data_IF_027436031107
#
_entry.id   IF_027436031107
#
_cell.length_a   1.000
_cell.length_b   1.000
_cell.length_c   1.000
_cell.angle_alpha   90.00
_cell.angle_beta   90.00
_cell.angle_gamma   90.00
#
_symmetry.space_group_name_H-M   'P 1'
#
loop_
_entity.id
_entity.type
_entity.pdbx_description
1 polymer ?
#
# COMPACT_ATOMS: atom_id res chain seq x y z
N UNK A 1 6.53 -20.62 7.06
CA UNK A 1 5.22 -21.70 6.98
C UNK A 1 5.17 -22.28 8.61
N UNK A 2 6.12 -22.21 10.05
CA UNK A 2 5.99 -22.41 10.75
C UNK A 2 5.02 -22.09 11.78
N UNK A 3 4.72 -20.56 11.60
CA UNK A 3 3.77 -19.92 12.00
C UNK A 3 2.53 -20.34 11.46
N UNK A 4 1.91 -20.52 10.45
CA UNK A 4 0.94 -20.87 10.07
C UNK A 4 0.40 -22.18 10.64
N UNK A 5 1.53 -23.14 10.65
CA UNK A 5 1.27 -24.62 10.98
C UNK A 5 0.97 -24.57 12.34
N UNK A 6 1.40 -23.26 13.72
CA UNK A 6 0.98 -23.78 14.73
C UNK A 6 -0.50 -22.69 15.01
N UNK A 7 -0.84 -21.82 14.03
CA UNK A 7 -2.61 -21.12 13.43
C UNK A 7 -3.28 -22.10 13.54
N UNK A 8 -2.81 -22.87 11.96
CA UNK A 8 -3.92 -24.05 11.91
C UNK A 8 -4.07 -25.01 12.66
N UNK A 9 -2.87 -25.65 13.34
CA UNK A 9 -2.98 -26.97 14.96
C UNK A 9 -3.93 -25.62 15.75
N UNK A 10 -4.17 -24.98 16.33
CA UNK A 10 -4.60 -23.83 17.55
C UNK A 10 -6.05 -24.08 16.97
N UNK A 11 -6.35 -23.32 15.47
CA UNK A 11 -7.90 -23.68 14.76
C UNK A 11 -8.70 -25.34 14.98
N UNK A 12 -7.55 -26.24 14.65
CA UNK A 12 -8.27 -27.59 14.50
C UNK A 12 -8.87 -27.99 16.33
N UNK A 13 -7.80 -26.98 17.44
CA UNK A 13 -8.72 -27.89 18.35
C UNK A 13 -9.94 -26.76 18.64
N UNK A 14 -10.51 -25.93 18.28
CA UNK A 14 -11.56 -25.46 18.12
C UNK A 14 -12.83 -25.87 17.96
N UNK A 15 -13.74 -26.34 18.76
CA UNK A 15 -14.74 -26.86 18.48
C UNK A 15 -15.87 -26.94 17.71
N UNK A 16 -16.65 -27.64 16.96
CA UNK A 16 -17.21 -26.93 15.76
C UNK A 16 -16.56 -26.31 14.59
N UNK A 17 -15.27 -26.72 14.59
CA UNK A 17 -14.56 -26.56 13.33
C UNK A 17 -14.84 -27.54 12.41
N UNK A 18 -15.89 -27.38 11.21
CA UNK A 18 -16.04 -28.12 10.31
C UNK A 18 -14.85 -28.67 9.51
N UNK A 19 -13.84 -28.68 9.31
CA UNK A 19 -12.44 -28.97 8.47
C UNK A 19 -11.94 -30.09 9.32
N UNK A 20 -11.92 -31.03 8.82
CA UNK A 20 -11.09 -32.81 8.80
C UNK A 20 -9.84 -32.68 9.41
N UNK A 21 -8.79 -31.61 8.26
CA UNK A 21 -7.84 -31.64 8.14
C UNK A 21 -7.00 -30.20 7.49
N UNK A 22 -6.20 -29.36 8.59
CA UNK A 22 -5.73 -27.88 8.40
C UNK A 22 -4.30 -28.04 8.47
N UNK A 23 -3.34 -27.55 7.33
CA UNK A 23 -1.91 -27.48 7.74
C UNK A 23 -1.60 -26.12 7.60
N UNK A 24 -0.36 -25.88 7.77
CA UNK A 24 -0.10 -24.16 7.16
C UNK A 24 -0.35 -24.08 6.21
N UNK A 25 -0.07 -24.42 4.93
CA UNK A 25 -0.36 -23.67 3.69
C UNK A 25 -1.71 -23.57 3.31
N UNK A 26 -2.59 -24.57 3.62
CA UNK A 26 -4.02 -24.33 3.57
C UNK A 26 -4.60 -23.29 4.25
N UNK A 27 -4.15 -23.21 5.31
CA UNK A 27 -4.65 -22.07 6.56
C UNK A 27 -3.80 -20.81 5.66
N UNK A 28 -2.68 -20.78 5.49
CA UNK A 28 -2.36 -19.41 4.57
C UNK A 28 -2.96 -18.86 3.52
N UNK A 29 -3.20 -20.11 2.53
CA UNK A 29 -4.28 -20.04 1.31
C UNK A 29 -5.51 -19.19 1.58
N UNK A 30 -6.13 -20.20 2.54
CA UNK A 30 -7.41 -19.40 2.87
C UNK A 30 -7.86 -18.35 3.56
N UNK A 31 -6.52 -17.89 4.36
CA UNK A 31 -6.87 -17.01 5.07
C UNK A 31 -6.20 -15.77 3.54
N UNK A 32 -5.65 -15.71 3.17
CA UNK A 32 -5.56 -15.15 1.67
C UNK A 32 -6.56 -14.70 0.66
N UNK A 33 -7.59 -15.90 0.49
CA UNK A 33 -8.75 -15.83 -0.20
C UNK A 33 -10.08 -15.47 0.92
N UNK A 34 -9.55 -15.46 2.35
CA UNK A 34 -10.92 -14.40 3.01
C UNK A 34 -10.28 -12.98 3.14
N UNK A 35 -9.57 -12.31 2.95
CA UNK A 35 -8.80 -11.09 2.70
C UNK A 35 -9.36 -10.56 1.58
N UNK A 36 -8.71 -11.19 0.13
CA UNK A 36 -9.86 -10.80 -1.11
C UNK A 36 -10.96 -10.96 -1.27
N UNK A 37 -11.98 -11.70 -0.50
CA UNK A 37 -13.32 -11.61 -0.32
C UNK A 37 -13.39 -10.75 0.58
N UNK A 38 -12.88 -10.57 1.27
CA UNK A 38 -13.21 -9.08 1.87
C UNK A 38 -12.97 -7.96 1.46
N UNK A 39 -12.22 -7.93 0.49
CA UNK A 39 -11.49 -6.25 -0.20
C UNK A 39 -12.77 -6.49 -1.00
N UNK A 40 -13.17 -7.18 -2.04
CA UNK A 40 -14.40 -7.36 -3.03
C UNK A 40 -15.34 -6.93 -1.84
N UNK A 41 -15.95 -7.38 -0.69
CA UNK A 41 -16.95 -6.81 -0.11
C UNK A 41 -16.87 -5.48 -0.10
N UNK A 42 -15.95 -5.12 0.36
CA UNK A 42 -15.90 -3.61 1.02
C UNK A 42 -15.93 -2.12 -0.68
N UNK A 43 -15.42 -3.09 -1.25
CA UNK A 43 -15.35 -2.54 -3.28
C UNK A 43 -16.58 -1.97 -3.32
N UNK A 44 -17.49 -3.19 -3.00
CA UNK A 44 -19.34 -3.46 -3.54
C UNK A 44 -19.97 -2.16 -2.28
N UNK A 45 -19.89 -2.65 -1.17
CA UNK A 45 -20.07 -1.87 -0.01
C UNK A 45 -20.07 0.04 0.19
N UNK A 46 -18.97 0.28 -0.79
CA UNK A 46 -18.70 1.79 -1.30
C UNK A 46 -19.31 2.30 -1.91
N UNK A 47 -20.25 1.47 -3.29
CA UNK A 47 -21.12 1.71 -3.84
C UNK A 47 -22.89 1.81 -3.22
N UNK A 48 -23.10 1.04 -2.57
CA UNK A 48 -24.16 1.11 -1.72
C UNK A 48 -24.28 2.01 -1.03
N UNK A 49 -24.09 2.98 -0.75
CA UNK A 49 -24.33 4.30 0.40
C UNK A 49 -25.73 4.84 0.15
N UNK A 50 -26.54 4.12 1.75
CA UNK A 50 -27.91 4.18 1.89
C UNK A 50 -28.81 3.05 2.21
N UNK A 51 -28.43 1.65 2.29
CA UNK A 51 -28.08 0.28 2.85
C UNK A 51 -28.19 0.14 4.10
N UNK A 52 -29.09 0.22 5.43
CA UNK A 52 -28.27 0.26 6.70
C UNK A 52 -27.43 -1.33 6.53
N UNK A 53 -26.21 -1.57 6.86
CA UNK A 53 -25.66 -2.53 6.63
C UNK A 53 -25.27 -2.97 7.66
N UNK A 54 -25.87 -3.86 8.75
CA UNK A 54 -25.36 -4.63 9.93
C UNK A 54 -24.23 -4.76 9.91
N UNK A 55 -23.20 -3.42 10.53
CA UNK A 55 -21.53 -4.30 10.52
C UNK A 55 -21.69 -4.76 11.90
N UNK A 56 -21.39 -6.05 11.36
CA UNK A 56 -21.01 -7.29 12.45
C UNK A 56 -19.14 -7.38 13.11
N UNK A 57 -18.82 -7.70 14.35
CA UNK A 57 -17.84 -7.09 14.61
C UNK A 57 -16.76 -8.42 14.12
N UNK A 58 -17.04 -9.02 12.88
CA UNK A 58 -16.56 -10.51 12.37
C UNK A 58 -15.87 -8.90 11.04
N UNK A 59 -16.72 -8.02 10.37
CA UNK A 59 -16.47 -7.41 9.54
C UNK A 59 -15.16 -6.47 10.12
N UNK A 60 -15.55 -5.84 10.96
CA UNK A 60 -14.75 -5.21 12.25
C UNK A 60 -13.33 -5.91 12.07
N UNK A 61 -13.13 -6.84 12.26
CA UNK A 61 -11.90 -7.66 12.42
C UNK A 61 -11.58 -8.13 11.03
N UNK A 62 -11.83 -7.97 9.94
CA UNK A 62 -11.86 -8.06 8.64
C UNK A 62 -10.99 -6.71 7.71
N UNK A 63 -11.81 -5.99 8.39
CA UNK A 63 -10.87 -4.26 8.30
C UNK A 63 -9.63 -3.86 8.98
N UNK A 64 -9.44 -4.56 9.79
CA UNK A 64 -8.32 -4.48 10.86
C UNK A 64 -7.52 -5.12 10.20
N UNK A 65 -7.62 -6.53 9.84
CA UNK A 65 -6.57 -7.69 9.46
C UNK A 65 -6.03 -7.20 8.04
N UNK A 66 -6.99 -6.73 6.84
CA UNK A 66 -6.52 -6.07 5.66
C UNK A 66 -5.65 -5.09 5.87
N UNK A 67 -5.98 -3.94 7.00
CA UNK A 67 -5.13 -2.93 7.05
C UNK A 67 -4.04 -3.41 7.34
N UNK A 68 -3.68 -4.09 8.42
CA UNK A 68 -2.13 -4.32 9.17
C UNK A 68 -1.27 -5.10 7.89
N UNK A 69 -1.94 -6.09 7.21
CA UNK A 69 -1.76 -6.95 6.09
C UNK A 69 -0.86 -5.46 4.67
N UNK A 70 -1.74 -4.66 4.44
CA UNK A 70 -1.46 -3.92 3.37
C UNK A 70 -0.20 -2.88 4.13
N UNK A 71 -0.33 -2.14 5.21
CA UNK A 71 0.70 -1.84 5.95
C UNK A 71 2.23 -2.86 5.97
N UNK A 72 1.65 -3.31 6.36
CA UNK A 72 3.32 -4.64 6.37
C UNK A 72 3.79 -4.89 4.61
N UNK A 73 2.98 -4.53 3.92
CA UNK A 73 3.21 -4.69 2.17
C UNK A 73 3.47 -3.57 2.12
N UNK A 74 3.18 -2.45 1.94
CA UNK A 74 3.71 -1.32 1.49
C UNK A 74 5.52 -1.10 2.68
N UNK A 75 5.28 -1.35 3.94
CA UNK A 75 6.88 -1.19 4.45
C UNK A 75 7.76 -2.45 3.68
N UNK A 76 7.64 -3.56 2.79
CA UNK A 76 8.54 -4.49 2.00
C UNK A 76 8.57 -3.49 1.05
N UNK A 77 7.58 -3.44 0.58
CA UNK A 77 8.02 -2.34 -1.05
C UNK A 77 8.75 -1.53 -0.88
N UNK A 78 8.87 -0.31 -0.14
CA UNK A 78 9.46 0.68 0.35
C UNK A 78 10.98 0.30 0.83
N UNK A 79 10.75 -0.85 1.36
CA UNK A 79 12.44 -1.33 2.09
C UNK A 79 13.27 -2.00 0.53
N UNK A 80 12.28 -2.83 -0.46
CA UNK A 80 12.35 -3.21 -1.62
C UNK A 80 13.56 -2.07 -2.70
N UNK A 81 12.58 -1.16 -2.67
CA UNK A 81 12.88 0.13 -3.47
C UNK A 81 13.87 0.73 -2.89
N UNK A 82 13.84 0.73 -1.84
CA UNK A 82 15.50 1.16 -1.08
C UNK A 82 16.87 0.42 -1.07
N UNK A 83 16.49 -0.42 -1.27
CA UNK A 83 17.64 -1.51 -1.44
C UNK A 83 17.94 -1.51 -3.02
N UNK A 84 16.96 -2.05 -3.89
CA UNK A 84 17.19 -1.32 -5.54
C UNK A 84 18.26 0.26 -5.83
N UNK A 85 17.12 1.08 -5.18
CA UNK A 85 17.67 2.34 -5.15
C UNK A 85 19.46 2.68 -4.90
N UNK A 86 19.80 1.57 -3.62
CA UNK A 86 21.49 1.37 -3.27
C UNK A 86 21.81 0.78 -4.34
N UNK A 87 21.85 -0.11 -5.29
CA UNK A 87 22.62 -1.37 -6.19
C UNK A 87 22.31 -0.30 -7.53
N UNK A 88 21.54 0.13 -7.65
CA UNK A 88 21.51 1.01 -9.29
C UNK A 88 22.71 2.18 -8.74
N UNK A 89 22.60 2.43 -7.78
CA UNK A 89 23.49 3.79 -7.13
C UNK A 89 24.99 3.53 -7.52
N UNK A 90 25.49 2.53 -7.14
CA UNK A 90 26.31 1.74 -7.00
C UNK A 90 26.41 1.05 -8.56
N UNK A 91 25.89 0.68 -9.17
CA UNK A 91 26.34 0.25 -10.47
C UNK A 91 26.02 1.67 -11.22
N UNK A 92 25.55 2.48 -11.42
CA UNK A 92 26.06 3.78 -11.66
C UNK A 92 27.00 4.49 -11.63
N UNK A 93 27.77 4.36 -10.32
CA UNK A 93 29.28 5.07 -9.64
C UNK A 93 30.15 3.90 -10.78
N UNK A 94 30.32 2.90 -10.51
CA UNK A 94 30.82 2.32 -11.26
C UNK A 94 30.66 1.94 -13.00
N UNK A 95 29.88 2.41 -13.58
CA UNK A 95 29.59 2.87 -14.88
C UNK A 95 30.46 4.43 -15.13
N UNK A 96 30.07 5.31 -14.56
CA UNK A 96 30.91 6.49 -14.56
C UNK A 96 32.44 6.43 -14.39
N UNK A 97 33.21 5.55 -13.60
CA UNK A 97 34.53 5.29 -13.44
C UNK A 97 34.97 4.64 -14.83
N UNK A 98 34.18 3.72 -15.01
CA UNK A 98 34.26 2.86 -16.41
C UNK A 98 34.30 3.71 -17.80
N UNK A 99 33.39 4.58 -18.05
CA UNK A 99 33.10 5.76 -19.18
C UNK A 99 34.02 6.93 -18.81
N UNK A 100 34.75 7.00 -17.78
CA UNK A 100 35.66 7.78 -17.49
C UNK A 100 36.93 7.65 -18.00
N UNK A 101 37.48 6.47 -17.44
CA UNK A 101 38.61 5.41 -17.60
C UNK A 101 38.56 4.87 -19.30
N UNK A 102 37.63 4.91 -20.05
CA UNK A 102 37.64 4.48 -21.41
C UNK A 102 38.24 5.83 -22.36
N UNK A 103 37.42 7.12 -21.96
CA UNK A 103 37.39 8.12 -22.47
C UNK A 103 39.28 8.45 -22.30
N UNK A 104 39.45 8.53 -21.30
CA UNK A 104 40.86 8.72 -20.86
C UNK A 104 41.85 7.65 -22.12
N UNK A 105 41.65 6.51 -22.47
CA UNK A 105 42.02 5.31 -22.96
C UNK A 105 42.75 5.84 -24.37
N UNK A 106 41.00 6.22 -24.70
CA UNK A 106 40.65 6.89 -26.08
C UNK A 106 41.13 8.04 -26.60
N UNK A 107 41.39 9.33 -25.99
CA UNK A 107 42.33 10.32 -26.15
C UNK A 107 43.57 10.59 -26.05
N UNK A 108 44.29 9.40 -25.74
CA UNK A 108 45.58 8.46 -26.14
C UNK A 108 46.16 8.25 -27.47
N UNK A 109 45.03 7.90 -28.05
CA UNK A 109 44.70 7.25 -29.35
C UNK A 109 44.57 8.26 -30.58
N UNK A 110 44.37 9.54 -30.46
CA UNK A 110 43.60 10.22 -31.27
C UNK A 110 44.41 11.73 -31.55
N UNK A 111 45.82 11.50 -32.22
CA UNK A 111 46.42 13.08 -32.85
C UNK A 111 45.54 12.85 -34.62
N UNK A 112 45.02 13.34 -34.71
CA UNK A 112 45.09 13.84 -35.96
C UNK A 112 43.36 14.29 -36.33
N UNK A 113 43.00 15.29 -37.37
CA UNK A 113 42.28 15.86 -38.16
C UNK A 113 40.89 16.83 -37.81
N UNK A 114 41.46 17.82 -37.95
CA UNK A 114 39.87 19.16 -38.22
C UNK A 114 39.15 18.87 -38.72
N UNK A 115 38.05 19.10 -38.19
CA UNK A 115 36.15 19.84 -38.76
C UNK A 115 34.80 20.25 -37.47
N UNK A 116 35.03 21.15 -37.21
CA UNK A 116 34.58 21.21 -35.81
C UNK A 116 33.65 22.90 -35.39
N UNK A 117 32.67 22.79 -36.66
CA UNK A 117 31.70 23.72 -36.24
C UNK A 117 30.06 23.45 -37.19
N UNK A 118 29.73 22.65 -38.36
CA UNK A 118 28.66 22.39 -38.25
C UNK A 118 27.72 21.16 -37.95
N UNK A 119 29.20 20.20 -37.44
CA UNK A 119 28.68 19.20 -36.59
C UNK A 119 28.11 19.22 -35.21
N UNK A 120 28.28 20.20 -34.35
CA UNK A 120 28.21 20.47 -33.40
C UNK A 120 27.39 20.78 -33.19
N UNK A 121 26.55 21.92 -34.28
CA UNK A 121 25.24 22.39 -33.78
C UNK A 121 23.64 21.11 -34.04
N UNK A 122 24.10 19.96 -34.53
CA UNK A 122 23.22 18.80 -34.83
C UNK A 122 23.28 17.84 -33.93
N UNK A 123 24.56 17.73 -33.53
CA UNK A 123 24.81 16.89 -31.71
C UNK A 123 24.05 17.96 -30.71
N UNK A 124 24.10 18.80 -31.03
CA UNK A 124 23.00 20.14 -29.60
C UNK A 124 21.85 19.95 -29.63
N UNK A 125 21.45 20.06 -30.77
CA UNK A 125 19.80 19.68 -31.21
C UNK A 125 19.36 18.58 -30.61
N UNK A 126 20.01 17.79 -31.22
CA UNK A 126 19.85 16.00 -31.07
C UNK A 126 19.85 15.56 -28.91
N UNK A 127 20.75 16.56 -28.52
CA UNK A 127 21.01 16.66 -27.16
C UNK A 127 20.08 17.57 -26.20
N UNK A 128 19.48 18.65 -26.95
CA UNK A 128 18.36 19.45 -26.34
C UNK A 128 16.92 18.72 -26.52
N UNK A 129 16.71 17.41 -27.45
CA UNK A 129 15.53 16.86 -27.65
C UNK A 129 15.69 15.68 -26.57
N UNK A 130 16.77 14.97 -26.57
CA UNK A 130 16.90 13.85 -25.47
C UNK A 130 16.74 14.45 -24.35
N UNK A 131 17.01 15.50 -24.12
CA UNK A 131 16.79 16.35 -22.74
C UNK A 131 15.75 16.79 -22.16
N UNK A 132 14.93 16.84 -23.39
CA UNK A 132 13.64 17.54 -23.28
C UNK A 132 12.75 16.22 -23.06
N UNK A 133 12.61 14.94 -23.46
CA UNK A 133 12.70 13.33 -23.88
C UNK A 133 12.59 13.32 -21.99
N UNK A 134 13.81 13.34 -21.27
CA UNK A 134 14.09 12.76 -19.97
C UNK A 134 13.26 13.51 -19.21
N UNK A 135 13.00 14.83 -19.45
CA UNK A 135 12.32 15.72 -18.19
C UNK A 135 10.91 15.94 -18.48
N UNK A 136 10.76 14.79 -19.59
CA UNK A 136 8.74 14.41 -20.00
C UNK A 136 8.57 13.54 -19.04
N UNK A 137 9.51 12.92 -18.96
CA UNK A 137 9.56 11.36 -18.73
C UNK A 137 9.52 11.39 -17.18
N UNK A 138 10.26 12.46 -16.81
CA UNK A 138 10.33 12.57 -14.91
C UNK A 138 9.13 13.10 -14.74
N UNK A 139 8.20 13.79 -15.66
CA UNK A 139 7.19 14.91 -15.10
C UNK A 139 6.14 14.39 -15.31
N UNK A 140 6.10 13.22 -15.63
CA UNK A 140 5.22 11.90 -16.25
C UNK A 140 5.07 10.99 -14.93
N UNK A 141 5.95 10.84 -14.36
CA UNK A 141 6.85 9.64 -13.41
C UNK A 141 6.29 10.40 -11.88
N UNK A 142 6.62 11.78 -11.83
CA UNK A 142 6.27 12.82 -10.61
C UNK A 142 4.47 12.41 -10.41
N UNK A 143 4.05 13.19 -11.78
CA UNK A 143 2.40 13.16 -11.91
C UNK A 143 1.58 11.79 -11.14
N UNK A 144 2.18 10.41 -11.33
CA UNK A 144 1.85 9.07 -11.36
C UNK A 144 1.77 9.05 -9.81
N UNK A 145 3.07 9.41 -9.49
CA UNK A 145 3.33 9.57 -7.85
C UNK A 145 2.65 10.20 -7.19
N UNK A 146 2.02 11.49 -7.69
CA UNK A 146 1.37 12.07 -6.79
C UNK A 146 -0.02 12.03 -7.09
N UNK A 147 -0.48 11.08 -8.20
CA UNK A 147 -2.22 10.41 -8.39
C UNK A 147 -2.38 9.69 -7.66
N UNK A 148 -1.33 8.79 -7.20
CA UNK A 148 -1.23 7.71 -6.26
C UNK A 148 -1.37 7.91 -4.89
N UNK A 149 -0.53 8.94 -4.72
CA UNK A 149 -0.71 9.35 -3.10
C UNK A 149 -1.70 9.90 -2.58
N UNK A 150 -2.01 10.87 -3.80
CA UNK A 150 -3.30 11.32 -3.85
C UNK A 150 -4.81 10.63 -3.28
N UNK A 151 -4.98 9.23 -4.35
CA UNK A 151 -5.91 8.13 -4.39
C UNK A 151 -5.39 7.66 -2.67
N UNK A 152 -4.09 6.97 -2.63
CA UNK A 152 -3.98 6.88 -1.30
C UNK A 152 -4.47 7.78 0.12
N UNK A 153 -4.48 8.84 0.01
CA UNK A 153 -4.43 9.71 1.31
C UNK A 153 -6.46 10.32 0.84
N UNK A 154 -7.18 9.97 -0.04
CA UNK A 154 -8.46 9.55 0.21
C UNK A 154 -9.19 8.71 0.42
N UNK A 155 -8.09 7.38 0.16
CA UNK A 155 -9.35 6.29 0.98
C UNK A 155 -8.47 6.59 2.91
N UNK A 156 -7.22 6.89 2.74
CA UNK A 156 -7.06 7.01 4.33
C UNK A 156 -8.02 8.39 4.98
N UNK A 157 -8.45 9.00 4.46
CA UNK A 157 -10.10 10.10 4.87
C UNK A 157 -10.87 9.51 4.76
N UNK A 158 -11.62 8.68 3.88
CA UNK A 158 -12.40 7.91 4.00
C UNK A 158 -12.68 6.66 4.87
N UNK A 159 -11.60 6.32 5.74
CA UNK A 159 -11.60 5.23 6.90
C UNK A 159 -11.55 5.97 7.84
N UNK A 160 -10.80 7.42 7.98
CA UNK A 160 -11.09 8.13 9.11
C UNK A 160 -12.36 8.63 9.19
N UNK A 161 -13.48 9.00 8.04
CA UNK A 161 -14.61 9.25 8.50
C UNK A 161 -15.59 8.30 9.09
N UNK A 162 -15.34 6.91 8.13
CA UNK A 162 -15.76 5.81 8.85
C UNK A 162 -15.68 5.37 10.30
N UNK A 163 -14.89 5.92 10.41
CA UNK A 163 -13.85 5.57 12.34
C UNK A 163 -14.75 6.54 13.16
N UNK A 164 -15.22 7.84 12.41
CA UNK A 164 -15.67 9.04 13.48
C UNK A 164 -17.05 8.61 13.54
N UNK A 165 -18.08 8.07 12.22
CA UNK A 165 -19.19 7.67 12.35
C UNK A 165 -19.64 7.00 13.62
N UNK A 166 -18.52 5.63 13.31
CA UNK A 166 -18.70 4.72 14.20
C UNK A 166 -18.48 5.24 15.84
N UNK A 167 -17.61 6.06 16.20
CA UNK A 167 -17.75 6.39 17.22
C UNK A 167 -18.82 7.77 18.08
N UNK A 168 -19.41 8.09 16.76
CA UNK A 168 -20.29 8.91 17.39
C UNK A 168 -21.58 7.85 17.33
N UNK A 169 -21.68 7.21 17.04
CA UNK A 169 -23.36 5.87 16.72
C UNK A 169 -22.87 5.08 18.02
N UNK A 170 -21.77 4.88 18.65
CA UNK A 170 -21.25 4.38 19.83
C UNK A 170 -21.55 5.37 20.79
N UNK A 171 -21.46 6.74 21.17
CA UNK A 171 -21.73 7.55 21.96
C UNK A 171 -22.98 7.89 22.18
N UNK A 172 -23.79 7.97 21.04
CA UNK A 172 -25.22 8.07 20.92
C UNK A 172 -25.96 6.73 21.47
N UNK A 173 -25.32 5.43 21.47
CA UNK A 173 -26.09 4.07 21.86
C UNK A 173 -25.89 4.38 23.19
N UNK A 174 -24.44 4.69 23.70
CA UNK A 174 -24.08 4.74 25.30
C UNK A 174 -25.27 5.89 25.70
N UNK A 175 -24.86 7.19 25.09
CA UNK A 175 -25.94 7.86 25.90
C UNK A 175 -27.91 7.49 26.06
N UNK A 176 -28.21 6.75 25.05
CA UNK A 176 -28.99 6.03 25.02
C UNK A 176 -29.33 5.14 26.75
N UNK A 177 -28.41 4.19 26.54
CA UNK A 177 -28.47 3.20 27.40
C UNK A 177 -28.72 4.02 28.91
N UNK A 178 -27.69 4.94 29.39
CA UNK A 178 -27.76 5.64 30.47
C UNK A 178 -28.78 6.40 30.88
N UNK A 179 -29.67 6.67 30.06
CA UNK A 179 -30.91 7.56 30.02
C UNK A 179 -31.64 6.20 30.46
N UNK A 180 -32.07 5.64 29.94
CA UNK A 180 -32.26 4.14 30.04
C UNK A 180 -32.72 3.63 31.33
N UNK A 181 -31.45 3.72 32.10
CA UNK A 181 -30.61 3.01 33.24
C UNK A 181 -31.15 4.09 34.57
N UNK A 182 -31.01 5.20 33.99
CA UNK A 182 -31.53 6.36 34.76
C UNK A 182 -33.11 6.26 34.97
N UNK A 183 -33.88 6.82 34.46
CA UNK A 183 -35.31 6.05 34.31
C UNK A 183 -35.91 4.83 34.95
N UNK A 184 -35.09 3.86 34.60
CA UNK A 184 -35.34 2.48 35.41
C UNK A 184 -35.19 2.91 36.96
N UNK A 185 -33.99 3.45 37.38
CA UNK A 185 -33.96 3.57 38.95
C UNK A 185 -34.67 4.52 39.62
N UNK A 186 -35.15 5.62 38.80
CA UNK A 186 -36.22 6.49 39.31
C UNK A 186 -37.34 5.73 39.49
N UNK A 187 -37.68 4.72 38.81
CA UNK A 187 -38.78 4.10 38.79
C UNK A 187 -38.82 3.17 40.01
N UNK A 188 -37.65 2.90 40.51
CA UNK A 188 -37.28 1.49 41.11
C UNK A 188 -37.60 2.69 43.39
N UNK A 189 -37.24 3.79 42.64
CA UNK A 189 -37.50 4.97 44.17
C UNK A 189 -38.70 5.00 44.24
N UNK A 190 -40.21 4.75 43.45
CA UNK A 190 -41.18 5.31 43.96
C UNK A 190 -41.95 4.20 44.65
N UNK A 191 -41.28 3.17 45.22
CA UNK A 191 -42.00 1.98 45.84
C UNK A 191 -41.05 1.12 46.80
#
# INVERSE_FOLDING_TARGET
MKAWDATASRIMTIDGFGRQSLDGKKASQRFSLLLESHRQFQAKSKFMSGCSQEETEKTQLLDELVAIVDDQRAIKEERQMASSAVKEKALTATALIRDEAMQRASKRKSVDGDDDVTTSNKKKALFEVQQAEIDLEKQRLEYKKLKLQAEINEQALARKERAEMREIELKRHTDMVELMKFSMSKNNEQF
#
